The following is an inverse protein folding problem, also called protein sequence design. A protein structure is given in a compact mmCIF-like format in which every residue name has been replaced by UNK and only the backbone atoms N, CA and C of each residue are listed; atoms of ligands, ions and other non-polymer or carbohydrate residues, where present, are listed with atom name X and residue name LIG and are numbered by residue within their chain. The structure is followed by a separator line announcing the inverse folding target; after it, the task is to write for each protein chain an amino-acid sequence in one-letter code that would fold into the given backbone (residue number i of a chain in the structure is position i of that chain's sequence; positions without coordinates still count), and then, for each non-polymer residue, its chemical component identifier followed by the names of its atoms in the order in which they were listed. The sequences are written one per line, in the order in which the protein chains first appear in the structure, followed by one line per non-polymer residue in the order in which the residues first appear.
data_IF_090965010269
#
_entry.id   IF_090965010269
#
_cell.length_a   1.000
_cell.length_b   1.000
_cell.length_c   1.000
_cell.angle_alpha   90.00
_cell.angle_beta   90.00
_cell.angle_gamma   90.00
#
_symmetry.space_group_name_H-M   'P 1'
#
loop_
_entity.id
_entity.type
_entity.pdbx_description
1 polymer ?
#
# COMPACT_ATOMS: atom_id res chain seq x y z
N UNK A 1 -11.92 28.45 10.63
CA UNK A 1 -12.44 26.51 11.26
C UNK A 1 -12.12 25.80 9.96
N UNK A 2 -11.48 24.86 9.86
CA UNK A 2 -11.04 23.83 8.94
C UNK A 2 -12.38 22.85 8.76
N UNK A 3 -13.34 23.36 7.93
CA UNK A 3 -14.54 22.14 7.98
C UNK A 3 -14.23 20.80 7.07
N UNK A 4 -14.20 19.99 8.04
CA UNK A 4 -14.13 18.67 7.99
C UNK A 4 -15.34 17.98 7.37
N UNK A 5 -15.08 17.69 5.86
CA UNK A 5 -15.74 16.60 4.84
C UNK A 5 -16.12 15.81 5.69
N UNK A 6 -17.37 15.42 5.75
CA UNK A 6 -18.21 14.67 6.72
C UNK A 6 -18.63 13.25 5.14
N UNK A 7 -17.26 12.74 4.92
CA UNK A 7 -16.98 11.80 4.03
C UNK A 7 -17.95 10.80 4.60
N UNK A 8 -19.20 9.93 4.49
CA UNK A 8 -19.89 8.77 5.17
C UNK A 8 -18.50 7.44 4.99
N UNK A 9 -18.84 6.82 6.35
CA UNK A 9 -18.22 5.80 6.13
C UNK A 9 -17.71 4.77 4.87
N UNK A 10 -18.84 4.39 4.21
CA UNK A 10 -18.60 3.61 3.44
C UNK A 10 -17.50 4.30 2.10
N UNK A 11 -17.75 5.67 2.27
CA UNK A 11 -16.95 6.63 1.15
C UNK A 11 -15.66 6.23 1.54
N UNK A 12 -15.08 6.30 2.64
CA UNK A 12 -13.77 6.51 3.34
C UNK A 12 -13.57 4.75 3.51
N UNK A 13 -13.84 3.80 2.96
CA UNK A 13 -13.50 2.65 3.44
C UNK A 13 -13.12 2.45 1.96
N UNK A 14 -14.16 3.05 1.13
CA UNK A 14 -13.77 2.82 -0.42
C UNK A 14 -12.42 3.30 -1.11
N UNK A 15 -12.53 4.82 -0.67
CA UNK A 15 -11.01 5.20 -1.00
C UNK A 15 -9.75 4.30 -0.13
N UNK A 16 -10.12 3.60 0.99
CA UNK A 16 -8.48 3.08 1.70
C UNK A 16 -8.36 1.62 0.40
N UNK A 17 -9.66 0.85 0.40
CA UNK A 17 -9.51 -0.56 -0.53
C UNK A 17 -9.09 -0.25 -2.12
N UNK A 18 -9.42 0.94 -2.49
CA UNK A 18 -8.79 1.60 -3.81
C UNK A 18 -7.49 1.70 -3.49
N UNK A 19 -6.97 2.87 -2.67
CA UNK A 19 -5.48 2.82 -2.60
C UNK A 19 -4.59 1.62 -2.17
N UNK A 20 -4.98 1.04 -1.23
CA UNK A 20 -4.66 -0.57 -1.42
C UNK A 20 -4.22 -1.64 -2.23
N UNK A 21 -5.16 -1.42 -3.41
CA UNK A 21 -4.93 -2.39 -4.61
C UNK A 21 -4.34 -1.27 -5.61
N UNK A 22 -4.39 -0.18 -5.76
CA UNK A 22 -3.49 0.50 -6.33
C UNK A 22 -1.82 0.02 -6.38
N UNK A 23 -1.56 0.08 -4.82
CA UNK A 23 -0.46 0.05 -4.19
C UNK A 23 0.03 -1.55 -4.23
N UNK A 24 -0.73 -2.06 -4.71
CA UNK A 24 -0.16 -3.48 -4.59
C UNK A 24 -0.13 -3.71 -6.09
N UNK A 25 -1.07 -3.33 -7.13
CA UNK A 25 -0.89 -3.60 -8.35
C UNK A 25 0.05 -3.20 -8.90
N UNK A 26 0.17 -2.17 -8.57
CA UNK A 26 1.84 -0.90 -9.23
C UNK A 26 3.14 -1.58 -8.87
N UNK A 27 2.96 -2.01 -7.65
CA UNK A 27 3.88 -3.20 -6.93
C UNK A 27 4.92 -4.40 -7.83
N UNK A 28 3.32 -5.07 -7.73
CA UNK A 28 3.37 -6.17 -8.91
C UNK A 28 3.99 -5.75 -9.99
N UNK A 29 3.28 -4.97 -11.16
CA UNK A 29 3.64 -4.43 -12.13
C UNK A 29 5.53 -3.90 -12.45
N UNK A 30 5.78 -3.56 -11.50
CA UNK A 30 7.32 -2.72 -10.80
C UNK A 30 8.15 -3.86 -11.03
N UNK A 31 7.40 -4.99 -9.87
CA UNK A 31 8.59 -6.48 -9.52
C UNK A 31 8.55 -6.88 -11.23
N UNK A 32 7.83 -7.59 -11.48
CA UNK A 32 8.05 -8.17 -12.87
C UNK A 32 8.55 -7.66 -14.03
N UNK A 33 8.25 -6.03 -14.25
CA UNK A 33 9.01 -4.90 -14.72
C UNK A 33 10.65 -5.68 -14.82
N UNK A 34 10.90 -5.42 -13.48
CA UNK A 34 11.82 -5.41 -12.99
C UNK A 34 13.11 -6.86 -13.35
N UNK A 35 12.14 -7.79 -13.37
CA UNK A 35 12.71 -8.95 -13.31
C UNK A 35 13.22 -9.31 -14.80
N UNK A 36 12.15 -8.59 -15.92
CA UNK A 36 12.43 -8.69 -17.01
C UNK A 36 13.34 -7.88 -17.72
N UNK A 37 13.19 -6.83 -17.52
CA UNK A 37 14.74 -6.10 -17.59
C UNK A 37 15.95 -6.47 -16.71
N UNK A 38 16.13 -7.48 -15.87
CA UNK A 38 17.25 -7.97 -14.95
C UNK A 38 17.73 -9.09 -16.48
N UNK A 39 16.48 -9.65 -16.81
CA UNK A 39 16.99 -10.80 -17.70
C UNK A 39 17.23 -10.31 -19.40
N UNK A 40 16.34 -9.11 -19.32
CA UNK A 40 17.44 -8.22 -20.75
C UNK A 40 18.57 -7.98 -20.53
N UNK A 41 18.91 -7.70 -19.03
CA UNK A 41 20.10 -6.69 -19.19
C UNK A 41 21.22 -7.62 -19.40
N UNK A 42 21.35 -8.57 -18.60
CA UNK A 42 21.85 -9.73 -17.88
C UNK A 42 21.96 -11.21 -19.15
N UNK A 43 21.19 -11.47 -19.46
CA UNK A 43 20.30 -13.09 -19.74
C UNK A 43 20.57 -14.12 -18.82
N UNK A 44 19.98 -15.05 -19.42
CA UNK A 44 19.59 -16.84 -18.68
C UNK A 44 20.44 -17.43 -19.15
N UNK A 45 21.23 -18.42 -19.36
CA UNK A 45 21.69 -19.48 -20.20
C UNK A 45 21.19 -20.49 -20.01
N UNK A 46 20.45 -20.62 -18.29
CA UNK A 46 19.92 -22.02 -18.03
C UNK A 46 18.35 -22.37 -18.91
N UNK A 47 17.82 -21.00 -19.22
CA UNK A 47 16.53 -21.19 -20.04
C UNK A 47 16.45 -20.21 -21.62
N UNK A 48 17.86 -20.23 -21.90
CA UNK A 48 18.08 -20.19 -23.61
C UNK A 48 17.97 -17.98 -23.69
N UNK A 49 18.13 -17.71 -22.77
CA UNK A 49 17.50 -16.51 -22.79
C UNK A 49 18.58 -15.47 -23.10
N UNK A 50 19.00 -14.84 -24.23
CA UNK A 50 19.58 -13.57 -24.52
C UNK A 50 19.50 -12.43 -23.63
N UNK A 51 21.13 -12.04 -23.66
CA UNK A 51 20.93 -10.19 -23.30
C UNK A 51 20.65 -9.50 -24.30
N UNK A 52 19.81 -8.78 -24.72
CA UNK A 52 18.93 -8.24 -25.50
C UNK A 52 19.41 -6.22 -25.39
N UNK A 53 19.56 -5.93 -23.93
CA UNK A 53 20.44 -4.25 -24.03
C UNK A 53 21.16 -4.14 -24.18
N UNK A 54 22.29 -4.83 -24.80
CA UNK A 54 23.49 -4.94 -25.39
C UNK A 54 23.23 -4.50 -26.53
N UNK A 55 22.17 -4.84 -27.37
CA UNK A 55 21.38 -4.12 -28.70
C UNK A 55 20.86 -2.89 -28.62
N UNK A 56 20.08 -2.87 -28.09
CA UNK A 56 18.84 -2.08 -27.63
C UNK A 56 19.22 -1.03 -26.10
N UNK A 57 20.38 -0.73 -26.37
CA UNK A 57 20.69 0.18 -25.07
C UNK A 57 20.47 1.38 -24.46
N UNK A 58 19.83 2.44 -25.84
CA UNK A 58 18.44 3.01 -25.26
C UNK A 58 17.75 3.11 -24.98
N UNK A 59 16.72 1.97 -25.49
CA UNK A 59 15.64 1.54 -25.21
C UNK A 59 15.54 1.32 -23.52
N UNK A 60 16.73 0.31 -23.12
CA UNK A 60 17.04 -0.15 -21.87
C UNK A 60 17.27 1.13 -21.05
N UNK A 61 17.81 1.90 -21.23
CA UNK A 61 17.84 2.90 -20.77
C UNK A 61 16.95 3.65 -20.21
N UNK A 62 16.19 3.44 -21.07
CA UNK A 62 14.75 4.78 -20.81
C UNK A 62 13.47 3.82 -20.03
N UNK A 63 13.76 2.18 -20.26
CA UNK A 63 12.84 1.62 -19.49
C UNK A 63 13.22 1.38 -18.38
N UNK A 64 14.58 1.29 -17.70
CA UNK A 64 15.29 1.53 -16.81
C UNK A 64 14.81 2.50 -15.95
N UNK A 65 14.97 3.55 -16.09
CA UNK A 65 14.66 4.83 -15.74
C UNK A 65 12.70 4.84 -15.74
N UNK A 66 12.35 4.07 -16.01
CA UNK A 66 10.51 4.31 -16.33
C UNK A 66 10.36 3.34 -14.93
N UNK A 67 11.09 2.45 -14.90
CA UNK A 67 10.84 1.65 -13.71
C UNK A 67 11.66 2.14 -12.01
N UNK A 68 12.51 2.90 -12.21
CA UNK A 68 12.80 3.39 -11.35
C UNK A 68 11.92 4.18 -10.60
N UNK A 69 11.08 5.02 -12.10
CA UNK A 69 9.92 5.84 -11.39
C UNK A 69 8.86 5.15 -10.97
N UNK A 70 8.55 4.40 -11.40
CA UNK A 70 7.23 3.90 -10.87
C UNK A 70 7.40 2.83 -9.80
N UNK A 71 8.37 2.33 -9.43
CA UNK A 71 9.13 2.47 -7.73
C UNK A 71 8.80 3.42 -7.14
N UNK A 72 9.10 4.82 -7.38
CA UNK A 72 8.93 6.51 -6.81
C UNK A 72 7.76 6.09 -6.23
N UNK A 73 6.85 5.72 -7.68
CA UNK A 73 4.88 6.03 -7.54
C UNK A 73 4.67 5.04 -6.44
N UNK A 74 5.36 3.73 -6.52
CA UNK A 74 4.67 2.92 -5.19
C UNK A 74 4.94 3.11 -3.70
N UNK A 75 5.99 3.96 -3.75
CA UNK A 75 6.55 4.68 -2.29
C UNK A 75 5.22 5.97 -2.40
N UNK A 76 4.73 6.46 -3.59
CA UNK A 76 3.79 7.45 -2.72
C UNK A 76 2.60 7.24 -2.26
N UNK A 77 2.26 6.04 -3.41
CA UNK A 77 1.12 5.05 -3.15
C UNK A 77 1.07 4.22 -1.59
N UNK A 78 2.25 4.38 -1.24
CA UNK A 78 2.25 3.43 0.13
C UNK A 78 1.92 4.69 1.07
N UNK A 79 2.63 5.73 1.20
CA UNK A 79 2.41 6.89 1.99
C UNK A 79 0.91 7.37 2.46
N UNK A 80 0.17 7.21 0.69
CA UNK A 80 -1.44 7.70 0.45
C UNK A 80 -1.93 6.53 1.62
N UNK A 81 -1.78 5.27 1.23
CA UNK A 81 -2.25 4.61 1.86
C UNK A 81 -2.13 4.59 3.69
N UNK A 82 -1.23 4.83 4.11
CA UNK A 82 -1.11 4.92 5.25
C UNK A 82 -1.86 6.25 5.51
N UNK A 83 -1.85 7.38 4.93
CA UNK A 83 -2.67 8.18 5.54
C UNK A 83 -4.09 7.88 5.89
N UNK A 84 -4.37 7.02 4.21
CA UNK A 84 -5.84 6.85 4.14
C UNK A 84 -6.40 5.79 5.54
N UNK A 85 -5.57 4.96 5.67
CA UNK A 85 -5.91 3.86 6.67
C UNK A 85 -5.76 4.68 8.39
N UNK A 86 -4.96 5.62 8.39
CA UNK A 86 -4.74 6.26 9.68
C UNK A 86 -6.03 7.16 9.96
N UNK A 87 -6.55 7.90 9.14
CA UNK A 87 -7.36 8.77 8.62
C UNK A 87 -9.40 8.04 9.35
N UNK A 88 -9.13 6.67 8.71
CA UNK A 88 -10.10 5.59 8.42
C UNK A 88 -10.25 5.18 10.31
N UNK A 89 -9.09 4.99 11.00
CA UNK A 89 -9.15 4.21 11.85
C UNK A 89 -8.74 4.87 13.02
N UNK A 90 -8.58 6.23 13.43
CA UNK A 90 -8.81 7.40 13.89
C UNK A 90 -10.15 8.29 13.96
N UNK A 91 -10.91 7.41 13.15
CA UNK A 91 -12.37 7.62 12.73
C UNK A 91 -13.67 6.87 13.49
N UNK A 92 -13.18 5.76 13.75
CA UNK A 92 -13.23 4.79 14.24
C UNK A 92 -12.75 4.12 15.83
N UNK A 93 -12.43 5.17 16.56
CA UNK A 93 -12.08 4.60 17.67
C UNK A 93 -13.26 4.11 18.41
N UNK A 94 -12.99 2.80 19.28
CA UNK A 94 -14.20 2.10 19.78
C UNK A 94 -14.79 3.33 20.75
N UNK A 95 -16.17 3.42 21.10
CA UNK A 95 -16.23 4.12 22.11
C UNK A 95 -15.85 3.68 23.50
N UNK A 96 -15.36 4.54 24.07
CA UNK A 96 -14.96 4.30 25.22
C UNK A 96 -15.89 3.96 25.86
N UNK A 97 -15.62 2.70 26.59
CA UNK A 97 -17.19 2.51 27.43
C UNK A 97 -16.77 3.52 28.91
N UNK A 98 -17.76 4.72 28.99
CA UNK A 98 -17.69 5.23 30.02
C UNK A 98 -17.65 4.74 30.74
N UNK A 99 -17.44 3.35 31.72
CA UNK A 99 -18.34 2.81 32.50
C UNK A 99 -18.33 3.85 33.41
N UNK A 100 -19.47 4.67 34.17
CA UNK A 100 -19.51 5.81 35.43
C UNK A 100 -18.49 4.73 36.38
N UNK A 101 -17.07 5.53 36.60
CA UNK A 101 -16.88 5.27 38.23
C UNK A 101 -17.76 5.46 38.90
N UNK A 102 -18.14 4.82 40.10
CA UNK A 102 -18.97 5.12 40.54
C UNK A 102 -21.00 4.98 41.06
N UNK A 103 -21.35 3.97 40.87
CA UNK A 103 -22.77 3.71 41.58
C UNK A 103 -22.63 2.06 42.20
N UNK A 104 -22.47 1.57 43.36
CA UNK A 104 -22.87 0.59 43.85
C UNK A 104 -23.25 -0.56 43.12
N UNK A 105 -21.95 -1.78 43.12
CA UNK A 105 -22.52 -3.04 44.05
C UNK A 105 -21.77 -4.02 43.05
N UNK A 106 -20.86 -5.46 43.38
CA UNK A 106 -20.83 -6.25 43.30
C UNK A 106 -19.87 -6.57 42.00
N UNK A 107 -18.04 -6.86 42.48
CA UNK A 107 -17.37 -7.01 42.18
C UNK A 107 -17.43 -9.12 42.07
N UNK A 108 -18.11 -9.57 41.69
CA UNK A 108 -17.98 -11.28 42.05
C UNK A 108 -17.85 -11.88 40.66
N UNK A 109 -16.46 -12.24 40.36
CA UNK A 109 -15.88 -12.95 39.59
C UNK A 109 -15.96 -14.47 40.43
N UNK A 110 -17.04 -15.17 40.03
CA UNK A 110 -16.79 -16.68 40.97
C UNK A 110 -16.09 -17.81 39.01
N UNK A 111 -14.98 -17.72 39.52
CA UNK A 111 -14.16 -18.47 39.35
C UNK A 111 -14.29 -20.19 40.05
N UNK A 112 -14.14 -21.23 39.27
CA UNK A 112 -14.40 -22.73 39.79
C UNK A 112 -16.57 -22.77 39.30
#
# INVERSE_FOLDING_TARGET
MPRRPATTAGSAWTFFLLDQVFTYLILAAAAVSAEVLYLADKGDLDITWSAVCGSFGVFCHKAMASLVLTFVVVLFFIAISLVSSYKLFSRFDAPVRSCPAAAKGGLEITAF
#
